data_IF_430017796558
#
_entry.id   IF_430017796558
#
_cell.length_a   1.000
_cell.length_b   1.000
_cell.length_c   1.000
_cell.angle_alpha   90.00
_cell.angle_beta   90.00
_cell.angle_gamma   90.00
#
_symmetry.space_group_name_H-M   'P 1'
#
loop_
_entity.id
_entity.type
_entity.pdbx_description
1 polymer ?
#
# COMPACT_ATOMS: atom_id res chain seq x y z
N UNK A 1 0.11 0.68 2.69
CA UNK A 1 1.53 1.29 1.44
C UNK A 1 0.98 2.31 1.10
N UNK A 2 1.55 3.67 0.79
CA UNK A 2 1.00 4.78 -0.22
C UNK A 2 1.40 4.12 -1.52
N UNK A 3 -0.67 4.50 -1.98
CA UNK A 3 -1.01 3.92 -3.21
C UNK A 3 0.41 4.38 -4.67
N UNK A 4 1.00 5.40 -4.59
CA UNK A 4 2.06 6.01 -5.71
C UNK A 4 3.31 6.18 -4.79
N UNK A 5 3.48 5.18 -3.86
CA UNK A 5 4.98 4.79 -3.25
C UNK A 5 5.42 3.32 -4.22
N UNK A 6 5.44 3.98 -5.50
CA UNK A 6 6.28 2.18 -6.26
C UNK A 6 7.35 1.68 -5.52
N UNK A 7 8.25 2.80 -5.13
CA UNK A 7 9.55 1.89 -4.34
C UNK A 7 9.19 0.99 -3.25
N UNK A 8 8.39 1.37 -2.34
CA UNK A 8 8.00 0.70 -1.00
C UNK A 8 6.78 -0.91 -1.47
N UNK A 9 6.19 -0.67 -2.59
CA UNK A 9 5.23 -1.33 -3.22
C UNK A 9 6.56 -3.24 -3.92
N UNK A 10 7.14 -2.13 -4.52
CA UNK A 10 8.16 -3.01 -5.38
C UNK A 10 8.66 -3.93 -3.82
N UNK A 11 9.14 -3.52 -2.96
CA UNK A 11 9.94 -3.86 -1.78
C UNK A 11 8.93 -4.76 -1.34
N UNK A 12 7.76 -4.74 -1.15
CA UNK A 12 6.94 -5.73 -0.20
C UNK A 12 6.44 -7.20 -1.82
N UNK A 13 6.33 -6.44 -2.87
CA UNK A 13 6.20 -7.60 -3.67
C UNK A 13 7.46 -8.57 -3.73
N UNK A 14 8.38 -8.17 -3.48
CA UNK A 14 9.88 -8.96 -3.28
C UNK A 14 9.84 -9.91 -2.10
N UNK A 15 9.01 -9.57 -1.15
CA UNK A 15 9.12 -10.33 -0.07
C UNK A 15 8.00 -11.32 -0.38
N UNK A 16 6.99 -11.44 -1.58
CA UNK A 16 6.11 -11.86 -0.77
C UNK A 16 4.79 -11.30 -1.17
N UNK A 17 4.44 -10.36 -0.33
CA UNK A 17 3.00 -9.55 -0.44
C UNK A 17 2.70 -9.33 -1.81
N UNK A 18 1.52 -9.53 -1.58
CA UNK A 18 0.51 -8.56 -2.79
C UNK A 18 -0.40 -8.04 -2.31
N UNK A 19 -0.86 -6.62 -3.24
CA UNK A 19 -2.48 -5.68 -2.78
C UNK A 19 -3.51 -7.23 -2.40
N UNK A 20 -4.03 -6.83 -1.46
CA UNK A 20 -5.33 -7.65 -1.16
C UNK A 20 -6.97 -7.01 -1.75
N UNK A 21 -6.73 -5.75 -2.26
CA UNK A 21 -7.76 -5.58 -3.48
C UNK A 21 -8.64 -4.20 -2.03
N UNK A 22 -7.85 -4.42 -0.95
CA UNK A 22 -8.64 -3.15 -0.03
C UNK A 22 -7.34 -1.95 -0.43
N UNK A 23 -8.37 -0.49 -0.48
CA UNK A 23 -7.35 0.27 -0.69
C UNK A 23 -8.40 1.28 0.75
N UNK A 24 -7.46 2.38 1.46
CA UNK A 24 -7.90 3.55 2.03
C UNK A 24 -7.48 4.96 1.98
N UNK A 25 -8.20 5.75 2.17
CA UNK A 25 -7.79 7.15 2.10
C UNK A 25 -7.27 7.55 3.93
N UNK A 26 -5.93 8.12 3.71
CA UNK A 26 -5.87 8.56 5.43
C UNK A 26 -5.31 9.74 4.94
N UNK A 27 -5.71 10.66 6.00
CA UNK A 27 -5.78 12.51 6.01
C UNK A 27 -4.31 12.99 6.51
N UNK A 28 -3.44 13.27 5.84
CA UNK A 28 -2.06 13.57 6.27
C UNK A 28 -1.98 14.92 5.59
N UNK A 29 -1.97 15.90 6.77
CA UNK A 29 -1.80 17.70 6.94
C UNK A 29 -3.12 18.03 5.63
N UNK A 30 -4.04 17.34 6.33
CA UNK A 30 -5.18 18.11 5.50
C UNK A 30 -5.55 17.62 4.08
N UNK A 31 -4.76 17.04 4.20
CA UNK A 31 -4.82 16.12 1.65
C UNK A 31 -5.14 14.37 2.06
N UNK A 32 -5.95 13.94 1.35
CA UNK A 32 -6.27 12.84 1.30
C UNK A 32 -5.31 12.01 0.43
N UNK A 33 -4.73 10.84 1.31
CA UNK A 33 -3.88 10.28 0.54
C UNK A 33 -3.56 9.10 0.68
N UNK A 34 -3.76 8.14 -0.82
CA UNK A 34 -4.33 6.93 -1.10
C UNK A 34 -3.51 6.32 -0.53
N UNK A 35 -4.05 5.08 0.20
CA UNK A 35 -3.32 3.47 0.45
C UNK A 35 -3.87 2.32 0.21
N UNK A 36 -2.77 1.96 -0.14
CA UNK A 36 -3.09 0.02 -0.68
C UNK A 36 -2.34 -0.71 0.29
N UNK A 37 -3.53 -1.55 0.63
CA UNK A 37 -3.32 -3.10 1.57
C UNK A 37 -2.70 -4.08 1.00
N UNK A 38 -1.08 -4.83 1.68
CA UNK A 38 -0.56 -5.53 1.02
C UNK A 38 -0.74 -6.63 2.42
N UNK A 39 -0.98 -7.55 1.53
CA UNK A 39 -0.80 -9.03 2.54
C UNK A 39 0.01 -10.14 2.02
N UNK A 40 -0.04 -11.03 2.71
CA UNK A 40 1.08 -12.35 2.31
C UNK A 40 0.08 -13.54 2.60
N UNK A 41 -0.06 -14.25 1.76
CA UNK A 41 -0.48 -16.08 2.15
C UNK A 41 0.93 -16.39 3.28
N UNK A 42 -0.39 -17.27 4.55
CA UNK A 42 0.30 -17.77 5.30
C UNK A 42 0.63 -19.04 4.26
#
# INVERSE_FOLDING_TARGET
VLKHNARARRFYERAGFAPDGAEEAEEIAGARVPEVRYARPL
#
